data_IF_789106489245
#
_entry.id   IF_789106489245
#
_cell.length_a   1.000
_cell.length_b   1.000
_cell.length_c   1.000
_cell.angle_alpha   90.00
_cell.angle_beta   90.00
_cell.angle_gamma   90.00
#
_symmetry.space_group_name_H-M   'P 1'
#
loop_
_entity.id
_entity.type
_entity.pdbx_description
1 polymer ?
#
# COMPACT_ATOMS: atom_id res chain seq x y z
N UNK A 1 -40.86 56.34 -16.51
CA UNK A 1 -40.04 55.95 -15.75
C UNK A 1 -40.42 54.38 -15.02
N UNK A 2 -39.33 53.75 -15.62
CA UNK A 2 -38.43 52.30 -15.59
C UNK A 2 -39.31 51.64 -14.24
N UNK A 3 -39.57 50.54 -14.35
CA UNK A 3 -38.88 49.28 -14.09
C UNK A 3 -38.69 48.03 -14.77
N UNK A 4 -37.56 47.19 -15.53
CA UNK A 4 -37.25 46.26 -16.19
C UNK A 4 -37.46 45.09 -15.38
N UNK A 5 -37.46 43.93 -15.65
CA UNK A 5 -37.08 42.64 -15.15
C UNK A 5 -37.80 41.21 -15.78
N UNK A 6 -37.32 40.43 -16.53
CA UNK A 6 -37.81 39.55 -17.57
C UNK A 6 -37.52 38.41 -15.91
N UNK A 7 -38.13 37.50 -15.55
CA UNK A 7 -37.51 36.32 -14.63
C UNK A 7 -37.18 35.36 -15.65
N UNK A 8 -36.20 35.23 -15.71
CA UNK A 8 -35.20 34.20 -16.81
C UNK A 8 -35.02 32.26 -15.89
N UNK A 9 -35.29 31.98 -16.44
CA UNK A 9 -35.53 30.34 -16.13
C UNK A 9 -34.46 29.81 -14.93
N UNK A 10 -34.19 28.51 -14.20
CA UNK A 10 -33.49 27.30 -14.54
C UNK A 10 -34.27 26.01 -13.78
N UNK A 11 -34.61 25.16 -15.03
CA UNK A 11 -34.90 23.80 -14.40
C UNK A 11 -33.40 23.17 -14.18
N UNK A 12 -33.83 22.67 -12.57
CA UNK A 12 -32.53 21.57 -11.79
C UNK A 12 -33.00 20.52 -12.39
N UNK A 13 -32.34 20.21 -13.36
CA UNK A 13 -32.22 18.66 -13.63
C UNK A 13 -31.43 18.44 -12.75
N UNK A 14 -32.29 17.45 -11.99
CA UNK A 14 -31.48 15.73 -10.87
C UNK A 14 -30.53 15.28 -11.74
N UNK A 15 -29.20 15.61 -11.50
CA UNK A 15 -28.02 14.15 -12.34
C UNK A 15 -28.22 13.70 -10.94
N UNK A 16 -28.01 12.17 -10.88
CA UNK A 16 -27.23 11.41 -10.06
C UNK A 16 -26.14 11.36 -10.25
N UNK A 17 -25.38 12.26 -9.22
CA UNK A 17 -23.80 12.28 -8.93
C UNK A 17 -23.64 10.83 -8.14
N UNK A 18 -23.30 9.99 -9.30
CA UNK A 18 -23.26 8.11 -9.10
C UNK A 18 -21.69 8.94 -8.28
N UNK A 19 -21.43 8.26 -7.05
CA UNK A 19 -20.25 8.24 -6.57
C UNK A 19 -19.24 7.39 -7.11
N UNK A 20 -18.32 7.35 -8.21
CA UNK A 20 -17.54 6.89 -9.05
C UNK A 20 -16.30 6.82 -7.70
N UNK A 21 -16.77 5.64 -6.90
CA UNK A 21 -15.77 4.93 -6.14
C UNK A 21 -14.96 4.14 -6.99
N UNK A 22 -13.43 4.52 -6.89
CA UNK A 22 -12.45 4.46 -7.77
C UNK A 22 -11.64 2.84 -7.49
N UNK A 23 -12.60 2.17 -7.90
CA UNK A 23 -12.00 0.75 -7.70
C UNK A 23 -10.74 1.21 -9.02
N UNK A 24 -9.78 1.92 -8.98
CA UNK A 24 -8.82 1.21 -9.51
C UNK A 24 -7.59 0.16 -8.89
N UNK A 25 -8.73 -1.15 -8.62
CA UNK A 25 -8.37 -2.46 -8.96
C UNK A 25 -7.22 -3.01 -9.76
N UNK A 26 -6.49 -2.12 -10.53
CA UNK A 26 -5.43 -2.63 -11.49
C UNK A 26 -4.84 -3.63 -10.73
N UNK A 27 -4.84 -4.77 -11.08
CA UNK A 27 -4.09 -6.32 -11.06
C UNK A 27 -3.32 -6.57 -11.72
N UNK A 28 -2.48 -5.35 -11.55
CA UNK A 28 -0.63 -5.26 -11.57
C UNK A 28 -0.27 -6.74 -10.99
N UNK A 29 -0.27 -7.59 -11.80
CA UNK A 29 0.09 -9.34 -11.81
C UNK A 29 1.60 -8.89 -12.46
N UNK A 30 2.40 -8.82 -11.54
CA UNK A 30 4.51 -8.68 -11.85
C UNK A 30 4.54 -10.59 -12.27
N UNK A 31 5.54 -10.56 -13.08
CA UNK A 31 5.76 -12.15 -13.32
C UNK A 31 5.89 -12.93 -12.44
N UNK A 32 4.90 -13.19 -11.79
CA UNK A 32 5.03 -14.70 -10.47
C UNK A 32 6.14 -15.19 -10.62
N UNK A 33 6.91 -15.31 -9.96
CA UNK A 33 8.55 -16.23 -10.21
C UNK A 33 7.57 -17.49 -9.75
N UNK A 34 8.09 -18.50 -11.00
CA UNK A 34 7.33 -20.00 -11.35
C UNK A 34 6.79 -20.31 -10.09
N UNK A 35 5.41 -20.59 -10.15
CA UNK A 35 4.60 -21.44 -9.10
C UNK A 35 4.09 -19.79 -7.66
N UNK A 36 4.78 -18.91 -7.58
CA UNK A 36 4.20 -17.84 -6.78
C UNK A 36 3.16 -17.45 -6.98
N UNK A 37 1.84 -17.24 -5.86
CA UNK A 37 0.43 -15.57 -6.24
C UNK A 37 0.64 -15.00 -5.61
N UNK A 38 0.71 -14.22 -5.92
CA UNK A 38 0.22 -12.99 -5.15
C UNK A 38 -0.78 -12.72 -4.08
N UNK A 39 -0.40 -11.84 -2.90
CA UNK A 39 -1.14 -11.85 -2.08
C UNK A 39 -1.73 -10.57 -1.97
N UNK A 40 -0.72 -9.48 -1.77
CA UNK A 40 -0.97 -8.49 -2.01
C UNK A 40 -0.12 -7.81 -2.64
N UNK A 41 -0.12 -6.27 -2.67
CA UNK A 41 0.54 -5.56 -3.19
C UNK A 41 0.85 -4.04 -3.02
N UNK A 42 2.00 -3.35 -2.57
CA UNK A 42 1.98 -1.89 -2.92
C UNK A 42 2.56 -1.24 -3.92
N UNK A 43 2.12 0.26 -4.16
CA UNK A 43 3.04 1.28 -4.69
C UNK A 43 3.63 1.63 -4.16
N UNK A 44 4.95 2.20 -4.06
CA UNK A 44 6.00 2.82 -3.13
C UNK A 44 6.23 4.05 -4.05
N UNK A 45 6.39 5.21 -2.99
CA UNK A 45 6.95 6.42 -3.50
C UNK A 45 8.25 6.18 -3.47
N UNK A 46 8.74 6.46 -5.07
CA UNK A 46 9.83 6.71 -5.57
C UNK A 46 10.68 8.01 -5.47
N UNK A 47 12.03 8.16 -5.89
CA UNK A 47 12.51 9.32 -6.17
C UNK A 47 12.24 10.20 -7.25
N UNK A 48 11.91 11.34 -7.33
CA UNK A 48 10.97 12.43 -8.13
C UNK A 48 12.07 12.12 -9.24
N UNK A 49 11.55 11.91 -10.52
CA UNK A 49 12.39 11.43 -11.88
C UNK A 49 12.90 10.51 -12.40
N UNK A 50 12.67 9.15 -10.92
CA UNK A 50 13.68 8.17 -10.92
C UNK A 50 12.51 6.85 -11.11
N UNK A 51 12.71 5.95 -11.61
CA UNK A 51 11.62 4.34 -11.90
C UNK A 51 10.63 4.50 -10.00
N UNK A 52 9.91 3.88 -11.00
CA UNK A 52 8.44 3.66 -9.81
C UNK A 52 9.12 2.03 -9.30
N UNK A 53 8.77 2.45 -8.18
CA UNK A 53 8.54 0.93 -6.96
C UNK A 53 7.46 0.59 -6.93
N UNK A 54 7.69 -1.05 -6.22
CA UNK A 54 6.25 -1.77 -5.78
C UNK A 54 7.45 -2.88 -4.77
N UNK A 55 6.05 -2.97 -3.74
CA UNK A 55 6.50 -4.48 -2.84
C UNK A 55 5.49 -5.06 -3.15
N UNK A 56 5.46 -6.54 -2.96
CA UNK A 56 4.43 -7.16 -3.08
C UNK A 56 4.49 -8.51 -2.34
N UNK A 57 3.64 -9.32 -1.33
CA UNK A 57 3.69 -10.47 -0.65
C UNK A 57 3.24 -11.20 -1.50
N UNK A 58 4.19 -12.14 -1.41
CA UNK A 58 3.80 -13.52 -2.43
C UNK A 58 3.97 -14.72 -1.65
N UNK A 59 3.14 -15.50 -2.19
CA UNK A 59 2.66 -17.07 -1.45
C UNK A 59 3.62 -18.09 -2.48
N UNK A 60 4.10 -18.46 -1.99
CA UNK A 60 4.85 -19.57 -2.95
C UNK A 60 4.92 -21.24 -2.32
N UNK A 61 3.77 -21.51 -2.37
CA UNK A 61 3.91 -22.53 -1.84
C UNK A 61 3.85 -22.54 -0.14
N UNK A 62 4.69 -23.27 0.42
CA UNK A 62 4.29 -22.56 2.23
C UNK A 62 5.25 -21.69 2.42
N UNK A 63 5.56 -21.19 1.63
CA UNK A 63 6.53 -19.82 2.24
C UNK A 63 6.20 -18.46 1.74
N UNK A 64 5.90 -17.61 2.61
CA UNK A 64 5.36 -16.12 2.49
C UNK A 64 6.74 -15.27 1.68
N UNK A 65 6.98 -14.71 0.85
CA UNK A 65 7.57 -13.55 0.36
C UNK A 65 7.17 -11.90 0.74
N UNK A 66 8.11 -11.20 1.25
CA UNK A 66 7.82 -9.74 0.43
C UNK A 66 9.08 -9.22 -0.43
N UNK A 67 8.13 -8.88 -1.76
CA UNK A 67 9.23 -8.95 -2.67
C UNK A 67 9.37 -7.53 -2.95
N UNK A 68 10.52 -6.74 -3.00
CA UNK A 68 10.73 -5.29 -3.63
C UNK A 68 10.75 -5.61 -5.20
N UNK A 69 9.93 -4.56 -5.94
CA UNK A 69 10.21 -4.59 -7.47
C UNK A 69 10.54 -2.72 -7.83
N UNK A 70 11.14 -3.31 -8.90
CA UNK A 70 11.53 -1.64 -9.57
C UNK A 70 10.64 -2.18 -10.92
N UNK A 71 10.38 -1.25 -11.33
CA UNK A 71 9.90 -1.03 -12.88
C UNK A 71 11.03 -0.69 -13.60
N UNK A 72 11.38 -1.79 -14.71
CA UNK A 72 12.29 -1.68 -15.94
C UNK A 72 11.88 -1.65 -17.15
N UNK A 73 10.55 -1.36 -17.72
CA UNK A 73 10.49 -1.00 -18.74
C UNK A 73 8.51 -0.85 -18.48
N UNK A 74 7.60 -1.14 -20.05
CA UNK A 74 6.29 -0.99 -20.26
C UNK A 74 6.29 -2.05 -21.16
N UNK A 75 5.50 -3.14 -21.43
CA UNK A 75 4.68 -3.58 -22.78
C UNK A 75 3.40 -3.11 -22.92
N UNK A 76 3.42 -2.00 -24.22
CA UNK A 76 2.28 -1.62 -24.48
C UNK A 76 2.13 -0.70 -22.85
N UNK A 77 1.02 -0.77 -22.46
CA UNK A 77 0.33 0.27 -21.16
C UNK A 77 0.90 -0.62 -20.06
N UNK A 78 1.06 -1.79 -19.55
CA UNK A 78 1.63 -2.80 -18.87
C UNK A 78 2.64 -2.64 -18.53
N UNK A 79 3.32 -2.16 -16.97
CA UNK A 79 4.16 -1.87 -16.54
C UNK A 79 5.26 -3.13 -16.78
N UNK A 80 6.72 -3.32 -16.83
CA UNK A 80 6.97 -4.51 -16.99
C UNK A 80 8.34 -4.21 -15.15
N UNK A 81 7.78 -5.39 -13.90
CA UNK A 81 8.21 -5.19 -13.29
C UNK A 81 9.43 -6.20 -13.01
N UNK A 82 11.08 -5.94 -12.44
CA UNK A 82 12.29 -6.91 -11.97
C UNK A 82 12.16 -6.65 -10.95
N UNK A 83 12.07 -8.13 -10.39
CA UNK A 83 12.39 -7.88 -8.56
C UNK A 83 13.64 -7.62 -8.03
N UNK A 84 14.40 -6.68 -6.92
CA UNK A 84 15.60 -6.80 -7.03
C UNK A 84 15.89 -6.81 -5.78
N UNK A 85 14.71 -6.99 -4.57
CA UNK A 85 15.07 -7.51 -2.99
C UNK A 85 13.83 -8.68 -2.84
N UNK A 86 14.48 -8.78 -1.80
CA UNK A 86 13.27 -10.13 -0.65
C UNK A 86 13.31 -10.49 0.36
N UNK A 87 12.52 -10.79 0.66
CA UNK A 87 12.95 -11.28 2.22
C UNK A 87 11.76 -12.16 2.70
N UNK A 88 12.22 -13.45 3.07
CA UNK A 88 10.67 -14.18 3.65
C UNK A 88 10.78 -14.39 5.02
N UNK A 89 8.89 -13.80 4.91
CA UNK A 89 8.24 -13.89 5.96
C UNK A 89 7.82 -15.33 6.57
N UNK A 90 8.33 -15.33 8.06
CA UNK A 90 7.77 -15.90 8.63
C UNK A 90 6.74 -15.95 9.77
N UNK A 91 5.39 -16.24 9.91
CA UNK A 91 4.36 -16.02 10.77
C UNK A 91 4.46 -16.60 12.24
N UNK A 92 4.66 -16.02 12.81
CA UNK A 92 4.54 -16.76 14.51
C UNK A 92 3.22 -17.62 15.03
N UNK A 93 1.79 -17.01 14.39
CA UNK A 93 1.26 -17.81 14.29
C UNK A 93 0.35 -17.00 13.32
N UNK A 94 -0.92 -17.95 12.64
CA UNK A 94 -2.21 -17.70 11.64
C UNK A 94 -2.54 -15.80 11.62
N UNK A 95 -2.45 -15.28 12.85
CA UNK A 95 -3.04 -14.12 13.53
C UNK A 95 -2.26 -13.25 12.97
N UNK A 96 -0.87 -13.51 13.00
CA UNK A 96 0.28 -12.31 11.88
C UNK A 96 0.23 -12.18 10.88
N UNK A 97 -0.37 -10.72 10.41
CA UNK A 97 -0.03 -10.27 9.01
C UNK A 97 0.90 -9.53 8.83
N UNK A 98 1.05 -9.45 7.62
CA UNK A 98 1.85 -8.63 6.85
C UNK A 98 1.30 -6.88 6.50
N UNK A 99 1.95 -5.90 7.34
CA UNK A 99 1.05 -4.75 7.37
C UNK A 99 1.93 -3.71 6.99
N UNK A 100 1.39 -3.47 6.21
CA UNK A 100 1.76 -2.49 4.65
C UNK A 100 1.81 -0.85 4.90
N UNK A 101 2.58 -0.79 4.11
CA UNK A 101 3.01 1.02 4.66
C UNK A 101 2.05 1.79 5.10
N UNK A 102 1.18 1.97 4.18
CA UNK A 102 -0.18 2.73 4.76
C UNK A 102 -0.42 3.00 6.20
N UNK A 103 -0.29 1.39 6.78
CA UNK A 103 -0.82 1.12 8.47
C UNK A 103 0.96 1.57 9.44
N UNK A 104 1.76 1.62 8.59
CA UNK A 104 2.76 1.56 9.77
C UNK A 104 3.60 2.73 9.64
N UNK A 105 4.49 3.37 10.50
CA UNK A 105 5.35 4.49 10.26
C UNK A 105 6.63 4.07 11.23
N UNK A 106 7.55 4.77 11.36
CA UNK A 106 9.38 4.53 12.20
C UNK A 106 9.16 6.28 12.31
N UNK A 107 9.30 6.21 13.81
CA UNK A 107 9.33 7.61 13.93
C UNK A 107 11.53 7.52 13.80
N UNK A 108 12.18 6.31 13.38
CA UNK A 108 13.48 6.79 13.17
C UNK A 108 14.08 7.00 11.90
N UNK A 109 12.92 6.42 10.94
CA UNK A 109 12.69 6.25 9.27
C UNK A 109 12.07 6.89 8.86
N UNK A 110 11.38 8.39 9.18
CA UNK A 110 9.74 8.97 9.08
C UNK A 110 9.85 9.41 7.45
N UNK A 111 10.82 8.92 6.34
CA UNK A 111 10.36 9.38 5.53
C UNK A 111 10.70 7.54 4.14
N UNK A 112 10.80 6.31 5.23
CA UNK A 112 11.00 5.30 4.66
C UNK A 112 9.59 4.87 4.69
N UNK A 113 9.18 4.31 3.39
CA UNK A 113 8.06 3.24 3.90
C UNK A 113 8.37 1.94 4.49
N UNK A 114 7.41 1.79 5.45
CA UNK A 114 7.32 0.61 6.63
C UNK A 114 7.00 -0.82 6.45
N UNK A 115 6.96 -1.77 6.31
CA UNK A 115 6.61 -3.22 6.34
C UNK A 115 6.79 -3.25 7.88
N UNK A 116 5.63 -4.09 8.80
CA UNK A 116 5.97 -4.67 9.46
C UNK A 116 4.76 -6.52 10.03
N UNK A 117 5.37 -6.68 10.87
CA UNK A 117 5.13 -8.27 10.99
C UNK A 117 4.16 -8.02 12.44
N UNK A 118 2.67 -7.68 12.75
CA UNK A 118 1.58 -7.94 13.69
C UNK A 118 0.41 -8.32 13.72
N UNK A 119 -0.20 -8.09 14.91
CA UNK A 119 -1.61 -8.44 14.81
C UNK A 119 -2.44 -7.32 14.97
N UNK A 120 -3.14 -7.11 13.83
CA UNK A 120 -4.30 -5.93 14.17
C UNK A 120 -5.27 -6.20 15.34
N UNK A 121 -5.76 -5.46 15.97
CA UNK A 121 -6.67 -5.57 16.82
C UNK A 121 -7.23 -3.97 17.06
N UNK A 122 -8.51 -4.80 16.89
CA UNK A 122 -10.18 -3.20 16.88
C UNK A 122 -9.87 -2.57 18.66
N UNK A 123 -9.82 -1.69 18.35
CA UNK A 123 -9.75 -1.07 20.24
C UNK A 123 -10.84 -0.24 20.44
N UNK A 124 -11.18 -0.20 21.81
CA UNK A 124 -12.73 0.19 22.16
C UNK A 124 -13.14 1.34 21.97
N UNK A 125 -12.77 2.16 20.98
CA UNK A 125 -13.04 3.38 20.35
C UNK A 125 -13.37 3.02 18.82
N UNK A 126 -13.17 1.68 18.45
CA UNK A 126 -13.12 1.71 17.31
C UNK A 126 -12.27 1.41 16.29
N UNK A 127 -10.87 2.01 16.52
CA UNK A 127 -9.90 2.66 15.77
C UNK A 127 -9.27 1.20 15.85
N UNK A 128 -8.35 1.00 14.80
CA UNK A 128 -7.40 -0.91 14.85
C UNK A 128 -6.03 0.01 15.29
N UNK A 129 -4.95 -0.60 16.42
CA UNK A 129 -4.13 -1.00 16.16
C UNK A 129 -3.53 -2.26 16.68
N UNK A 130 -1.96 -2.29 15.81
CA UNK A 130 -0.93 -3.27 15.56
C UNK A 130 -0.55 -3.75 16.95
N UNK A 131 -0.63 -4.89 17.79
CA UNK A 131 -0.24 -5.56 18.76
C UNK A 131 0.83 -6.53 18.27
N UNK A 132 1.57 -6.74 19.38
CA UNK A 132 2.74 -7.81 18.98
C UNK A 132 3.42 -7.87 17.65
N UNK A 133 4.03 -6.59 17.50
CA UNK A 133 4.79 -6.06 16.07
C UNK A 133 6.04 -7.08 16.36
N UNK A 134 6.21 -7.86 15.76
CA UNK A 134 7.78 -8.93 16.21
C UNK A 134 8.91 -8.40 15.05
N UNK A 135 8.32 -8.09 14.12
CA UNK A 135 9.37 -7.96 12.84
C UNK A 135 9.02 -7.03 12.01
N UNK A 136 10.30 -6.03 11.46
CA UNK A 136 9.48 -4.73 10.56
C UNK A 136 10.88 -4.99 9.68
N UNK A 137 10.97 -3.90 8.27
CA UNK A 137 11.40 -3.83 7.36
C UNK A 137 11.26 -2.49 6.76
N UNK A 138 12.07 -1.52 6.87
CA UNK A 138 12.00 0.04 5.85
C UNK A 138 12.43 -0.67 4.62
N UNK A 139 11.72 -0.06 3.53
CA UNK A 139 12.41 0.20 2.33
C UNK A 139 13.43 1.36 1.98
N UNK A 140 14.93 1.12 1.42
CA UNK A 140 15.77 1.61 1.32
C UNK A 140 15.92 1.89 -0.23
N UNK A 141 15.14 2.97 -0.58
CA UNK A 141 14.94 2.78 -1.87
C UNK A 141 16.23 3.72 -2.89
N UNK A 142 16.94 4.40 -1.74
CA UNK A 142 18.57 4.96 -2.36
C UNK A 142 19.56 3.47 -2.38
N UNK A 143 19.01 2.32 -1.57
CA UNK A 143 19.50 0.95 -2.29
C UNK A 143 19.21 0.18 -2.67
N UNK A 144 18.20 0.02 -3.41
CA UNK A 144 17.44 -0.64 -3.90
C UNK A 144 16.86 -2.39 -2.52
N UNK A 145 16.94 -1.87 -1.44
CA UNK A 145 16.86 -3.45 -0.50
C UNK A 145 15.75 -2.97 0.65
N UNK A 146 15.24 -4.22 1.41
CA UNK A 146 14.65 -3.93 1.84
C UNK A 146 15.65 -4.36 3.71
N UNK A 147 15.50 -3.50 4.27
CA UNK A 147 16.02 -3.39 5.56
C UNK A 147 15.75 -3.80 6.76
N UNK A 148 15.65 -4.89 7.51
CA UNK A 148 15.43 -5.16 8.90
C UNK A 148 15.54 -3.98 9.88
N UNK A 149 14.46 -3.77 10.46
CA UNK A 149 14.74 -2.30 11.58
C UNK A 149 14.05 -2.95 12.70
N UNK A 150 14.32 -2.56 14.26
CA UNK A 150 14.23 -2.09 15.38
C UNK A 150 12.68 -2.00 15.17
N UNK A 151 11.75 -2.79 15.90
CA UNK A 151 10.64 -3.24 16.33
C UNK A 151 10.05 -1.43 17.35
N UNK A 152 11.28 -1.11 17.98
CA UNK A 152 10.89 0.08 18.85
C UNK A 152 10.96 1.04 18.25
N UNK A 153 9.54 1.75 18.40
CA UNK A 153 9.91 3.23 17.69
C UNK A 153 8.65 3.22 16.84
N UNK A 154 8.25 1.75 16.33
CA UNK A 154 7.06 1.83 15.18
C UNK A 154 5.37 2.22 15.74
N UNK A 155 4.86 2.63 14.97
CA UNK A 155 3.50 3.17 15.42
C UNK A 155 2.98 2.39 14.10
N UNK A 156 1.74 1.38 14.43
CA UNK A 156 0.75 0.47 13.29
C UNK A 156 -0.65 1.28 13.66
N UNK A 157 -1.37 2.20 13.15
CA UNK A 157 -2.47 1.66 13.33
C UNK A 157 -3.38 2.40 12.11
N UNK A 158 -4.48 2.15 12.10
CA UNK A 158 -5.38 2.52 10.96
C UNK A 158 -6.48 3.39 12.05
N UNK A 159 -6.80 4.55 11.85
CA UNK A 159 -8.00 5.68 12.47
C UNK A 159 -9.26 5.32 11.23
N UNK A 160 -10.46 5.07 12.23
CA UNK A 160 -11.90 4.63 11.51
C UNK A 160 -12.41 5.74 10.96
N UNK A 161 -11.62 6.93 10.09
CA UNK A 161 -11.79 7.75 8.96
C UNK A 161 -11.23 7.74 7.76
N UNK A 162 -10.07 6.47 7.59
CA UNK A 162 -9.54 6.53 6.37
C UNK A 162 -9.89 4.78 5.92
#
# INVERSE_FOLDING_TARGET
MSRSLPAVAALLALIPAAGHASEARGKLAPPAANGCVEVSGTALTGMAGGPAYSAAELKCGTKLLLVLQRQTGRNGNLPVWSAIDQVTIAKPSPRHELLQPGYCSSTRFPEDSVFALGRMVEQPDGSYRSENVVKAWRVDIKRERMAAIPVDGLLCALDPAD
#
